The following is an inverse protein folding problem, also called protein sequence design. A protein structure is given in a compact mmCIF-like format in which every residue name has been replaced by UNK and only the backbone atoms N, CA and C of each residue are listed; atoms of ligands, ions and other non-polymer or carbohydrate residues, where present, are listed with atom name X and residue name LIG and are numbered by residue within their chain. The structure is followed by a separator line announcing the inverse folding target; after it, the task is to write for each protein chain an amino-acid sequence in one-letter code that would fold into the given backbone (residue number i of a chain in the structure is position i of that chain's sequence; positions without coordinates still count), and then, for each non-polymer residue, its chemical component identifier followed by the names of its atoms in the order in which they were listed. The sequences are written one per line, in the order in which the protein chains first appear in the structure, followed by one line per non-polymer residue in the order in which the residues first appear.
data_IF_756901569755
#
_entry.id   IF_756901569755
#
_cell.length_a   1.000
_cell.length_b   1.000
_cell.length_c   1.000
_cell.angle_alpha   90.00
_cell.angle_beta   90.00
_cell.angle_gamma   90.00
#
_symmetry.space_group_name_H-M   'P 1'
#
loop_
_entity.id
_entity.type
_entity.pdbx_description
1 polymer ?
#
# COMPACT_ATOMS: atom_id res chain seq x y z
N UNK A 1 -12.27 -24.90 -16.03
CA UNK A 1 -10.68 -24.27 -15.30
C UNK A 1 -10.40 -23.43 -16.71
N UNK A 2 -10.28 -22.11 -15.98
CA UNK A 2 -10.07 -20.88 -16.81
C UNK A 2 -8.39 -21.22 -17.78
N UNK A 3 -8.46 -20.32 -18.92
CA UNK A 3 -7.80 -20.75 -19.63
C UNK A 3 -6.48 -19.41 -19.66
N UNK A 4 -5.43 -19.55 -19.63
CA UNK A 4 -4.28 -19.25 -19.27
C UNK A 4 -4.16 -18.32 -20.83
N UNK A 5 -4.48 -16.95 -20.51
CA UNK A 5 -4.18 -16.13 -21.63
C UNK A 5 -2.34 -15.20 -21.71
N UNK A 6 -1.99 -15.77 -22.88
CA UNK A 6 -0.68 -15.78 -22.98
C UNK A 6 -0.46 -15.09 -24.06
N UNK A 7 0.19 -14.39 -24.02
CA UNK A 7 0.89 -12.72 -25.28
C UNK A 7 1.43 -13.82 -26.36
N UNK A 8 0.71 -13.48 -27.52
CA UNK A 8 1.44 -14.04 -28.59
C UNK A 8 2.26 -12.85 -29.76
N UNK A 9 3.34 -12.73 -30.18
CA UNK A 9 4.40 -11.98 -30.12
C UNK A 9 4.87 -12.34 -31.95
N UNK A 10 4.04 -12.79 -32.23
CA UNK A 10 4.34 -13.80 -33.70
C UNK A 10 3.27 -13.55 -34.49
N UNK A 11 2.64 -13.35 -34.67
CA UNK A 11 1.21 -13.18 -35.80
C UNK A 11 1.72 -12.90 -36.88
N UNK A 12 2.45 -12.40 -37.67
CA UNK A 12 3.38 -12.04 -38.55
C UNK A 12 4.16 -13.04 -39.28
N UNK A 13 4.74 -13.88 -38.29
CA UNK A 13 5.71 -15.16 -38.63
C UNK A 13 4.22 -16.08 -39.18
N UNK A 14 3.71 -16.52 -38.05
CA UNK A 14 2.16 -17.94 -38.16
C UNK A 14 1.66 -17.48 -39.60
N UNK A 15 1.28 -16.09 -39.63
CA UNK A 15 0.40 -15.94 -40.42
C UNK A 15 0.89 -16.35 -42.03
N UNK A 16 2.07 -16.10 -42.17
CA UNK A 16 2.84 -16.64 -43.17
C UNK A 16 3.05 -18.21 -43.62
N UNK A 17 3.23 -18.83 -42.29
CA UNK A 17 3.14 -20.32 -42.61
C UNK A 17 1.49 -20.96 -42.50
N UNK A 18 0.66 -20.11 -42.61
CA UNK A 18 -0.56 -20.58 -43.19
C UNK A 18 -0.96 -20.44 -44.68
N UNK A 19 0.14 -20.24 -45.03
CA UNK A 19 -0.20 -20.12 -46.58
C UNK A 19 -0.06 -21.26 -47.22
N UNK A 20 -1.12 -21.80 -47.94
CA UNK A 20 -0.99 -22.74 -48.80
C UNK A 20 -0.01 -22.27 -49.73
N UNK A 21 0.92 -24.11 -50.32
CA UNK A 21 1.84 -24.00 -51.11
C UNK A 21 1.75 -23.10 -52.60
N UNK A 22 0.41 -23.34 -53.13
CA UNK A 22 0.15 -21.83 -54.40
C UNK A 22 0.78 -20.80 -53.74
N UNK A 23 0.31 -20.42 -52.87
CA UNK A 23 0.55 -18.70 -52.78
C UNK A 23 1.65 -18.54 -51.47
N UNK A 24 2.54 -19.33 -51.06
CA UNK A 24 3.89 -18.72 -50.57
C UNK A 24 4.71 -17.90 -50.97
N UNK A 25 4.71 -17.95 -52.32
CA UNK A 25 6.10 -17.16 -54.07
C UNK A 25 5.38 -15.81 -54.32
N UNK A 26 4.55 -15.29 -53.22
CA UNK A 26 3.28 -14.40 -53.68
C UNK A 26 3.74 -13.14 -52.99
N UNK A 27 4.38 -12.44 -53.31
CA UNK A 27 5.22 -10.84 -52.88
C UNK A 27 4.08 -10.35 -52.26
N UNK A 28 2.99 -10.14 -53.07
CA UNK A 28 1.54 -8.68 -53.05
C UNK A 28 0.73 -9.05 -52.23
N UNK A 29 0.98 -10.55 -52.24
CA UNK A 29 -0.44 -10.95 -51.50
C UNK A 29 0.23 -11.24 -49.89
N UNK A 30 1.24 -12.23 -49.63
CA UNK A 30 2.29 -11.83 -48.56
C UNK A 30 2.21 -10.30 -47.77
N UNK A 31 2.26 -9.12 -48.18
CA UNK A 31 2.42 -8.00 -48.37
C UNK A 31 1.33 -7.43 -47.59
N UNK A 32 0.20 -7.86 -48.79
CA UNK A 32 -1.67 -7.24 -47.98
C UNK A 32 -1.70 -8.19 -46.61
N UNK A 33 -1.53 -8.99 -46.19
CA UNK A 33 -1.70 -10.29 -44.92
C UNK A 33 -1.06 -9.88 -44.10
N UNK A 34 0.55 -9.04 -44.57
CA UNK A 34 1.01 -8.68 -43.34
C UNK A 34 0.55 -7.40 -42.84
N UNK A 35 0.46 -6.68 -43.36
CA UNK A 35 0.10 -5.22 -43.02
C UNK A 35 -1.51 -5.17 -42.22
N UNK A 36 -2.13 -6.66 -42.07
CA UNK A 36 -3.58 -6.80 -41.57
C UNK A 36 -3.30 -7.60 -40.15
N UNK A 37 -1.72 -8.06 -40.27
CA UNK A 37 -1.26 -9.19 -39.20
C UNK A 37 -0.66 -8.40 -38.09
N UNK A 38 0.14 -7.24 -38.76
CA UNK A 38 1.03 -6.13 -37.78
C UNK A 38 0.04 -5.30 -37.20
N UNK A 39 -1.66 -4.77 -37.78
CA UNK A 39 -2.51 -4.41 -37.11
C UNK A 39 -3.19 -5.43 -35.86
N UNK A 40 -3.14 -6.60 -35.89
CA UNK A 40 -3.43 -7.41 -35.29
C UNK A 40 -2.31 -7.79 -33.92
N UNK A 41 -1.47 -7.86 -34.33
CA UNK A 41 0.12 -7.67 -33.14
C UNK A 41 -0.18 -6.32 -32.41
N UNK A 42 -0.64 -4.34 -32.98
CA UNK A 42 -0.68 -3.96 -32.49
C UNK A 42 -2.02 -3.57 -31.57
N UNK A 43 -3.10 -4.60 -31.91
CA UNK A 43 -4.43 -4.39 -31.38
C UNK A 43 -3.88 -5.62 -30.06
N UNK A 44 -2.95 -6.73 -30.06
CA UNK A 44 -2.91 -7.81 -29.00
C UNK A 44 -2.28 -6.95 -28.14
N UNK A 45 -0.85 -6.55 -28.43
CA UNK A 45 -0.06 -5.47 -27.65
C UNK A 45 -0.82 -4.55 -26.91
N UNK A 46 -2.04 -3.47 -27.03
CA UNK A 46 -2.69 -2.86 -26.22
C UNK A 46 -3.55 -3.70 -25.38
N UNK A 47 -4.67 -4.69 -26.03
CA UNK A 47 -5.14 -5.64 -25.57
C UNK A 47 -4.47 -5.91 -24.23
N UNK A 48 -3.19 -6.61 -24.30
CA UNK A 48 -2.45 -6.70 -22.81
C UNK A 48 -1.97 -6.14 -22.40
N UNK A 49 -1.33 -4.59 -22.48
CA UNK A 49 -0.58 -3.53 -22.05
C UNK A 49 -2.11 -3.28 -20.96
N UNK A 50 -3.68 -3.48 -21.42
CA UNK A 50 -4.77 -3.08 -20.87
C UNK A 50 -5.26 -4.14 -19.78
N UNK A 51 -4.77 -5.26 -19.80
CA UNK A 51 -4.91 -6.62 -19.18
C UNK A 51 -4.27 -6.54 -17.62
N UNK A 52 -2.54 -6.33 -18.44
CA UNK A 52 -1.38 -6.17 -17.04
C UNK A 52 -1.37 -4.63 -16.54
N UNK A 53 -1.85 -3.33 -16.88
CA UNK A 53 -1.51 -2.45 -16.22
C UNK A 53 -2.68 -2.41 -15.48
N UNK A 54 -3.75 -3.00 -15.60
CA UNK A 54 -5.33 -2.90 -14.49
C UNK A 54 -4.72 -3.26 -13.49
N UNK A 55 -3.83 -3.92 -12.99
CA UNK A 55 -3.44 -4.47 -11.96
C UNK A 55 -3.09 -3.34 -10.81
N UNK A 56 -3.50 -4.00 -9.31
CA UNK A 56 -3.28 -2.69 -8.18
C UNK A 56 -1.54 -2.59 -8.15
N UNK A 57 -0.75 -3.63 -8.62
CA UNK A 57 0.59 -4.01 -8.54
C UNK A 57 1.17 -3.17 -9.81
N UNK A 58 0.71 -2.96 -10.69
CA UNK A 58 1.30 -2.21 -11.85
C UNK A 58 0.40 -1.03 -12.17
N UNK A 59 -0.34 -0.20 -12.04
CA UNK A 59 -1.43 0.33 -12.40
C UNK A 59 -0.71 1.62 -11.96
N UNK A 60 -0.56 2.73 -12.68
CA UNK A 60 -0.03 4.19 -12.61
C UNK A 60 -0.73 5.36 -12.90
N UNK A 61 -0.65 6.36 -12.26
CA UNK A 61 -1.47 7.57 -12.56
C UNK A 61 -2.79 7.26 -12.71
N UNK A 62 -3.02 8.39 -13.34
CA UNK A 62 -4.56 7.89 -13.88
C UNK A 62 -5.04 6.76 -13.76
N UNK A 63 -4.81 5.65 -14.27
CA UNK A 63 -5.42 4.53 -14.02
C UNK A 63 -5.40 3.69 -13.03
N UNK A 64 -4.69 4.46 -11.85
CA UNK A 64 -4.61 3.55 -10.45
C UNK A 64 -5.28 4.81 -9.35
N UNK A 65 -5.59 5.96 -9.49
CA UNK A 65 -6.89 6.64 -9.63
C UNK A 65 -7.95 6.46 -10.10
N UNK A 66 -8.74 6.07 -11.14
CA UNK A 66 -9.56 5.31 -10.89
C UNK A 66 -9.67 3.91 -10.47
N UNK A 67 -8.46 2.70 -9.86
CA UNK A 67 -8.98 2.15 -8.67
C UNK A 67 -9.15 2.45 -7.56
N UNK A 68 -8.37 3.74 -6.86
CA UNK A 68 -8.99 4.13 -6.04
C UNK A 68 -10.79 5.03 -5.80
N UNK A 69 -11.18 5.17 -6.56
CA UNK A 69 -12.37 5.38 -7.35
C UNK A 69 -13.52 4.15 -6.81
N UNK A 70 -12.81 3.10 -7.50
CA UNK A 70 -13.44 1.95 -7.43
C UNK A 70 -14.05 1.64 -5.80
N UNK A 71 -12.58 1.51 -5.14
CA UNK A 71 -12.62 0.74 -4.19
C UNK A 71 -12.79 1.97 -2.82
N UNK A 72 -13.50 3.47 -3.18
CA UNK A 72 -14.45 4.35 -2.14
C UNK A 72 -12.93 5.32 -1.36
N UNK A 73 -11.97 5.08 -2.31
CA UNK A 73 -10.44 6.18 -1.52
C UNK A 73 -10.32 7.18 -2.99
N UNK A 74 -11.36 7.97 -3.22
CA UNK A 74 -10.74 8.62 -4.60
C UNK A 74 -9.78 9.89 -4.37
N UNK A 75 -9.45 10.47 -3.38
CA UNK A 75 -8.65 11.08 -2.63
C UNK A 75 -6.84 10.86 -2.29
N UNK A 76 -6.09 11.04 -3.26
CA UNK A 76 -4.81 11.19 -3.37
C UNK A 76 -4.13 11.66 -2.26
N UNK A 77 -4.31 12.80 -1.80
CA UNK A 77 -3.77 14.19 -0.69
C UNK A 77 -2.68 13.99 -1.20
N UNK A 78 -2.07 14.29 -2.33
CA UNK A 78 -0.69 14.36 -2.81
C UNK A 78 0.41 13.55 -2.61
N UNK A 79 0.00 11.92 -2.26
CA UNK A 79 0.63 10.67 -2.18
C UNK A 79 1.67 10.36 -3.58
N UNK A 80 2.68 9.69 -3.66
CA UNK A 80 2.91 9.36 -5.27
C UNK A 80 2.08 8.17 -5.19
N UNK A 81 2.40 7.31 -6.60
CA UNK A 81 1.71 6.47 -6.65
C UNK A 81 1.90 4.97 -5.89
N UNK A 82 3.22 4.74 -5.09
CA UNK A 82 3.64 3.78 -4.64
C UNK A 82 3.13 3.71 -3.04
N UNK A 83 2.82 4.78 -2.49
CA UNK A 83 2.56 5.08 -0.98
C UNK A 83 0.53 5.43 -1.55
N UNK A 84 0.24 6.10 -2.14
CA UNK A 84 -1.07 5.68 -2.68
C UNK A 84 -1.76 4.33 -3.01
N UNK A 85 -0.87 3.17 -3.52
CA UNK A 85 -1.41 2.34 -3.59
C UNK A 85 -0.99 1.38 -2.84
N UNK A 86 -0.49 1.70 -1.59
CA UNK A 86 -0.69 1.22 -0.05
C UNK A 86 -2.13 1.49 0.39
N UNK A 87 -2.22 2.95 0.03
CA UNK A 87 -3.58 3.29 1.13
C UNK A 87 -4.87 3.01 0.43
N UNK A 88 -4.88 2.28 -0.92
CA UNK A 88 -5.69 1.82 -1.70
C UNK A 88 -6.06 0.62 -1.13
N UNK A 89 -4.50 -0.61 -1.27
CA UNK A 89 -4.75 -1.74 -0.30
C UNK A 89 -5.32 -1.87 0.75
N UNK A 90 -5.04 -0.60 1.99
CA UNK A 90 -5.40 -0.44 2.71
C UNK A 90 -7.15 -0.33 2.98
N UNK A 91 -7.79 0.32 1.93
CA UNK A 91 -9.24 0.57 1.61
C UNK A 91 -9.51 -0.60 1.32
N UNK A 92 -9.18 -1.31 0.56
CA UNK A 92 -9.35 -2.96 0.00
C UNK A 92 -9.73 -4.33 1.26
N UNK A 93 -8.98 -3.88 2.50
CA UNK A 93 -8.74 -4.74 3.47
C UNK A 93 -9.61 -4.14 4.18
N UNK A 94 -10.45 -2.62 4.59
CA UNK A 94 -11.32 -2.27 4.98
C UNK A 94 -12.87 -2.54 4.76
N UNK A 95 -13.03 -2.50 3.25
CA UNK A 95 -13.95 -3.07 2.58
C UNK A 95 -14.11 -4.59 2.78
N UNK A 96 -13.16 -5.38 3.17
CA UNK A 96 -13.80 -6.95 3.74
C UNK A 96 -13.48 -7.14 4.86
N UNK A 97 -13.32 -6.32 5.66
CA UNK A 97 -13.39 -6.15 7.58
C UNK A 97 -15.11 -6.39 8.01
N UNK A 98 -15.06 -7.58 8.51
CA UNK A 98 -16.05 -7.67 9.67
C UNK A 98 -16.21 -6.93 11.09
N UNK A 99 -14.76 -6.02 11.45
CA UNK A 99 -14.99 -5.37 12.58
C UNK A 99 -14.01 -5.67 13.81
N UNK A 100 -13.53 -7.38 13.08
CA UNK A 100 -12.32 -7.74 14.42
C UNK A 100 -11.38 -6.69 14.41
N UNK A 101 -10.62 -7.00 15.86
CA UNK A 101 -9.46 -6.46 16.05
C UNK A 101 -8.30 -6.82 15.46
N UNK A 102 -8.14 -8.07 14.99
CA UNK A 102 -6.95 -8.53 14.21
C UNK A 102 -6.55 -7.66 12.77
N UNK A 103 -7.95 -7.40 12.20
CA UNK A 103 -8.14 -7.03 11.01
C UNK A 103 -8.08 -5.24 11.21
N UNK A 104 -8.59 -4.80 12.55
CA UNK A 104 -7.79 -3.00 12.54
C UNK A 104 -6.35 -3.29 12.53
N UNK A 105 -5.36 -4.09 13.39
CA UNK A 105 -4.12 -4.17 13.50
C UNK A 105 -3.48 -4.53 12.10
N UNK A 106 -3.75 -4.96 11.38
CA UNK A 106 -3.37 -5.64 9.97
C UNK A 106 -3.66 -4.17 9.12
N UNK A 107 -4.74 -3.69 9.17
CA UNK A 107 -4.61 -2.32 8.23
C UNK A 107 -3.98 -0.81 8.50
N UNK A 108 -4.05 -0.84 10.54
CA UNK A 108 -2.74 -0.08 10.76
C UNK A 108 -1.38 -0.70 10.62
N UNK A 109 -0.81 -1.33 10.31
CA UNK A 109 0.53 -1.97 10.13
C UNK A 109 0.32 -1.92 9.00
N UNK A 110 -0.17 -1.95 7.88
CA UNK A 110 0.03 -1.61 6.19
C UNK A 110 0.06 -0.15 6.37
N UNK A 111 -1.12 0.86 6.55
CA UNK A 111 -0.75 1.86 6.87
C UNK A 111 1.00 2.17 7.42
N UNK A 112 1.22 1.79 8.61
CA UNK A 112 2.47 2.38 9.00
C UNK A 112 3.48 1.97 8.11
N UNK A 113 3.89 1.25 7.28
CA UNK A 113 4.93 0.66 6.26
C UNK A 113 5.22 2.39 5.80
N UNK A 114 4.48 3.13 5.66
CA UNK A 114 4.34 4.48 4.85
C UNK A 114 4.81 5.79 6.16
N UNK A 115 5.23 5.23 7.13
CA UNK A 115 5.98 6.14 8.04
C UNK A 115 7.30 6.40 8.00
N UNK A 116 8.12 5.46 7.09
CA UNK A 116 9.70 5.69 6.70
C UNK A 116 10.15 5.02 8.12
N UNK A 117 9.69 4.71 8.54
CA UNK A 117 10.22 3.93 10.54
C UNK A 117 11.12 2.74 9.93
N UNK A 118 11.83 2.13 10.06
CA UNK A 118 12.71 0.57 9.36
C UNK A 118 12.69 -0.06 10.38
N UNK A 119 11.59 0.13 11.62
CA UNK A 119 11.31 -1.03 12.66
C UNK A 119 9.75 -1.24 12.43
N UNK A 120 9.42 -2.54 12.79
CA UNK A 120 8.06 -3.02 12.68
C UNK A 120 7.12 -1.68 13.35
N UNK A 121 6.47 -1.66 12.92
CA UNK A 121 4.85 -0.78 13.90
C UNK A 121 4.81 -1.07 14.91
N UNK A 122 5.25 -0.87 15.78
CA UNK A 122 4.63 -1.25 17.59
C UNK A 122 3.09 -0.71 17.75
N UNK A 123 2.59 -1.60 17.55
CA UNK A 123 1.01 -1.62 17.76
C UNK A 123 0.32 -2.12 18.88
N UNK A 124 -0.27 -1.40 19.96
CA UNK A 124 -0.92 -1.58 21.11
C UNK A 124 -2.51 -1.36 20.55
N UNK A 125 -3.17 -2.68 20.74
CA UNK A 125 -4.94 -2.80 21.03
C UNK A 125 -5.28 -3.11 22.32
N UNK A 126 -6.17 -2.25 22.99
CA UNK A 126 -6.74 -3.06 24.22
C UNK A 126 -8.50 -2.35 23.74
N UNK A 127 -9.02 -4.06 24.46
CA UNK A 127 -10.48 -2.99 24.82
C UNK A 127 -10.77 -2.81 26.15
N UNK A 128 -11.57 -1.73 25.90
CA UNK A 128 -12.00 -0.43 27.06
C UNK A 128 -13.88 -0.73 26.87
N UNK A 129 -14.27 -1.09 28.02
CA UNK A 129 -15.30 -1.33 28.46
C UNK A 129 -16.20 -0.02 28.59
N UNK A 130 -17.59 -0.07 28.29
CA UNK A 130 -18.55 -0.57 27.65
C UNK A 130 -18.92 -1.26 26.25
N UNK A 131 -17.86 -0.69 25.59
CA UNK A 131 -18.18 -1.01 23.72
C UNK A 131 -17.00 -0.06 23.35
N UNK A 132 -16.01 0.08 23.91
CA UNK A 132 -14.53 0.87 22.95
C UNK A 132 -13.77 0.24 22.85
N UNK A 133 -12.77 0.37 21.47
CA UNK A 133 -11.27 -0.01 21.30
C UNK A 133 -10.59 1.06 21.48
N UNK A 134 -9.19 1.17 22.39
CA UNK A 134 -7.86 1.81 22.12
C UNK A 134 -7.22 0.97 20.69
N UNK A 135 -7.16 2.03 20.01
CA UNK A 135 -5.82 1.49 19.05
C UNK A 135 -4.68 2.27 19.19
N UNK A 136 -2.97 2.08 19.64
CA UNK A 136 -2.40 3.07 19.22
C UNK A 136 -1.37 2.74 19.00
N UNK A 137 -0.76 3.06 17.76
CA UNK A 137 0.67 3.45 17.05
C UNK A 137 1.81 3.96 18.18
N UNK A 138 2.32 3.06 18.43
CA UNK A 138 3.81 3.39 19.58
C UNK A 138 4.91 3.81 18.77
N UNK A 139 5.05 3.86 17.60
CA UNK A 139 5.67 3.87 16.09
C UNK A 139 5.30 5.67 16.17
N UNK A 140 6.88 6.31 15.56
CA UNK A 140 6.03 7.61 15.13
C UNK A 140 5.14 7.38 13.66
N UNK A 141 4.16 8.27 13.69
CA UNK A 141 3.13 8.34 12.14
C UNK A 141 3.98 8.83 11.57
N UNK A 142 4.86 9.54 11.41
CA UNK A 142 6.03 10.05 10.38
C UNK A 142 4.96 11.58 9.68
N UNK A 143 4.68 11.21 7.86
CA UNK A 143 4.43 12.07 7.10
C UNK A 143 2.82 11.91 7.37
N UNK A 144 2.62 10.70 7.66
CA UNK A 144 0.93 10.38 7.67
C UNK A 144 0.31 10.94 8.05
N UNK A 145 -1.18 11.78 7.69
CA UNK A 145 -2.52 12.11 8.25
C UNK A 145 -2.69 11.71 8.86
N UNK A 146 -2.99 11.60 10.11
CA UNK A 146 -3.60 11.16 11.73
C UNK A 146 -5.16 10.96 10.88
N UNK A 147 -5.93 11.84 10.39
CA UNK A 147 -7.36 11.90 9.94
C UNK A 147 -7.38 11.32 8.77
N UNK A 148 -6.48 10.58 8.26
CA UNK A 148 -7.13 9.47 6.78
C UNK A 148 -6.52 8.03 7.85
N UNK A 149 -5.60 7.94 8.42
CA UNK A 149 -5.58 6.41 9.19
C UNK A 149 -6.43 6.49 10.34
N UNK A 150 -7.16 7.54 10.56
CA UNK A 150 -8.33 7.52 11.73
C UNK A 150 -9.50 6.95 11.07
N UNK A 151 -9.56 7.65 9.36
CA UNK A 151 -10.82 6.93 8.80
C UNK A 151 -11.07 5.93 8.63
N UNK A 152 -10.08 5.51 8.15
CA UNK A 152 -9.46 3.74 7.40
C UNK A 152 -10.07 2.87 8.66
N UNK A 153 -9.44 3.11 10.15
CA UNK A 153 -9.82 2.54 11.06
C UNK A 153 -10.89 2.47 11.41
N UNK A 154 -11.84 3.54 11.80
CA UNK A 154 -12.96 3.83 11.99
C UNK A 154 -13.84 3.91 10.86
N UNK A 155 -13.80 3.08 9.89
CA UNK A 155 -15.07 2.43 8.74
C UNK A 155 -14.51 1.40 8.80
N UNK A 156 -13.31 0.33 9.23
CA UNK A 156 -12.86 -0.77 9.20
C UNK A 156 -13.57 -1.18 10.72
N UNK A 157 -14.06 -0.44 11.83
CA UNK A 157 -14.39 -0.98 13.37
C UNK A 157 -15.83 -1.40 12.90
N UNK A 158 -16.38 -2.19 14.37
CA UNK A 158 -17.61 -2.54 14.62
C UNK A 158 -18.16 -1.61 14.45
N UNK A 159 -19.68 -2.01 14.00
CA UNK A 159 -20.98 -0.57 14.01
C UNK A 159 -20.82 -0.50 15.67
N UNK A 160 -20.81 0.77 16.49
CA UNK A 160 -21.76 1.21 18.10
C UNK A 160 -20.68 1.10 18.78
N UNK A 161 -19.18 0.74 18.12
CA UNK A 161 -18.00 0.25 18.75
C UNK A 161 -17.22 1.48 18.64
N UNK A 162 -16.89 2.60 20.06
CA UNK A 162 -15.96 3.72 19.60
C UNK A 162 -14.33 3.01 19.37
N UNK A 163 -14.11 4.06 18.66
CA UNK A 163 -12.27 4.30 18.10
C UNK A 163 -12.11 5.31 19.16
N UNK A 164 -10.80 4.85 19.82
CA UNK A 164 -9.73 5.84 20.35
C UNK A 164 -8.75 5.54 19.47
N UNK A 165 -8.18 6.48 18.10
CA UNK A 165 -6.64 6.61 17.81
C UNK A 165 -5.69 6.96 18.57
N UNK A 166 -4.74 6.21 19.05
CA UNK A 166 -3.20 6.82 20.01
C UNK A 166 -2.61 6.96 18.50
N UNK A 167 -1.78 7.98 18.59
CA UNK A 167 -0.62 7.84 18.17
C UNK A 167 1.06 8.95 18.52
N UNK A 168 2.00 8.68 18.25
CA UNK A 168 3.54 9.44 18.81
C UNK A 168 3.86 10.36 17.38
N UNK A 169 4.29 11.39 17.26
CA UNK A 169 4.76 11.87 16.32
C UNK A 169 6.78 12.06 16.54
N UNK A 170 6.83 11.61 17.58
CA UNK A 170 7.97 11.12 18.14
C UNK A 170 8.75 9.65 17.93
N UNK A 171 10.13 9.55 17.73
CA UNK A 171 10.33 8.07 17.56
C UNK A 171 10.76 7.92 18.99
N UNK A 172 11.03 6.78 18.95
CA UNK A 172 11.19 6.05 20.48
C UNK A 172 12.63 6.00 20.90
N UNK A 173 13.12 6.59 20.14
CA UNK A 173 14.64 6.73 20.52
C UNK A 173 15.04 7.97 20.93
N UNK A 174 14.16 9.21 20.79
CA UNK A 174 13.64 10.13 20.97
C UNK A 174 12.46 10.50 22.36
N UNK A 175 12.26 9.67 22.47
CA UNK A 175 11.30 9.40 24.01
C UNK A 175 12.01 8.99 25.48
N UNK A 176 11.66 10.01 26.26
CA UNK A 176 12.05 9.68 27.62
C UNK A 176 11.55 8.33 28.08
N UNK A 177 12.41 7.68 28.61
CA UNK A 177 12.09 6.03 29.09
C UNK A 177 13.08 5.67 29.77
N UNK A 178 12.54 4.79 30.63
CA UNK A 178 13.40 3.97 31.90
C UNK A 178 14.40 3.35 31.29
N UNK A 179 15.59 3.09 31.83
CA UNK A 179 16.81 1.88 31.71
C UNK A 179 16.16 0.87 32.34
N UNK A 180 17.08 -0.19 32.01
CA UNK A 180 16.92 -1.32 32.77
C UNK A 180 17.78 -1.06 33.94
N UNK A 181 18.48 -0.50 34.85
CA UNK A 181 18.94 0.39 35.63
C UNK A 181 17.75 1.21 36.60
N UNK A 182 16.86 1.45 36.30
CA UNK A 182 15.62 2.16 36.71
C UNK A 182 15.97 3.49 36.08
N UNK A 183 15.94 4.73 37.24
CA UNK A 183 16.10 6.06 36.95
C UNK A 183 17.51 6.54 36.99
N UNK A 184 18.44 5.77 36.74
CA UNK A 184 19.82 5.74 37.13
C UNK A 184 20.49 5.55 36.50
N UNK A 185 19.99 5.15 34.71
CA UNK A 185 20.44 4.85 33.78
C UNK A 185 21.27 6.13 33.18
N UNK A 186 22.59 6.08 33.09
CA UNK A 186 23.45 7.04 32.43
C UNK A 186 22.73 7.52 31.27
N UNK A 187 22.30 6.80 30.66
CA UNK A 187 21.47 7.52 28.69
C UNK A 187 20.02 7.49 28.88
N UNK A 188 19.72 6.98 29.73
CA UNK A 188 17.73 6.99 29.85
C UNK A 188 17.13 7.29 31.63
N UNK A 189 16.44 7.43 31.99
CA UNK A 189 15.82 8.10 33.49
C UNK A 189 15.86 9.39 33.70
N UNK A 190 16.73 9.71 35.24
CA UNK A 190 17.17 11.05 35.48
C UNK A 190 18.09 11.18 35.49
N UNK A 191 18.51 12.05 35.41
CA UNK A 191 20.00 12.95 35.54
C UNK A 191 20.43 12.64 37.31
N UNK A 192 21.63 12.48 38.02
CA UNK A 192 21.70 12.63 39.00
C UNK A 192 23.15 13.20 39.05
N UNK A 193 23.62 13.06 40.53
CA UNK A 193 25.13 14.13 40.14
C UNK A 193 26.22 13.78 40.19
N UNK A 194 26.53 12.50 39.57
CA UNK A 194 27.83 12.07 38.66
C UNK A 194 27.06 12.06 37.79
N UNK A 195 26.01 12.14 36.96
CA UNK A 195 26.09 12.24 35.20
C UNK A 195 24.96 13.71 34.94
N UNK A 196 25.37 14.51 34.34
CA UNK A 196 24.53 15.89 34.61
C UNK A 196 23.69 15.48 33.58
N UNK A 197 23.78 14.46 32.66
CA UNK A 197 22.73 14.26 31.75
C UNK A 197 22.12 13.02 31.92
N UNK A 198 20.28 13.17 31.79
CA UNK A 198 19.90 12.24 31.93
C UNK A 198 18.44 11.84 30.49
N UNK A 199 17.98 10.48 30.74
CA UNK A 199 17.18 10.78 29.32
C UNK A 199 16.33 12.47 28.77
N UNK A 200 17.20 11.99 27.78
CA UNK A 200 16.31 13.29 27.10
C UNK A 200 14.61 13.55 26.86
N UNK A 201 13.98 14.30 27.57
CA UNK A 201 12.05 14.50 26.60
C UNK A 201 12.56 14.60 25.47
N UNK A 202 11.42 14.15 24.62
CA UNK A 202 11.41 13.77 22.72
C UNK A 202 12.32 15.05 22.26
N UNK A 203 13.27 15.05 21.82
CA UNK A 203 13.69 16.41 21.06
C UNK A 203 12.64 16.92 19.87
N UNK A 204 11.68 18.13 20.32
CA UNK A 204 11.28 18.75 19.62
C UNK A 204 11.79 19.83 18.57
N UNK A 205 12.52 19.38 17.62
CA UNK A 205 12.89 20.42 16.55
C UNK A 205 11.60 21.34 16.20
N UNK A 206 11.64 22.43 16.41
CA UNK A 206 10.01 23.38 16.09
C UNK A 206 10.53 23.75 14.56
#
# INVERSE_FOLDING_TARGET
MPQEITKNTQHTAEGLLLFIDRYKNKPRLASLILIFLDQVQELEDALFELITDRTIDAAVGVQLDILGVIVGQPERVGLDDDDYRTIIKARIKVNRSDGHAEQLIEILALVATLTGVEQPAEILLLDVPPAALRISLLTDIGPLDPLIVFNLLNDARGAGIKLDFIYTTTLKADTFTFGGDGPNDPDKGFFNSDTPSGGKFGNKEG
#
